data_IF_465989129993
#
_entry.id   IF_465989129993
#
_cell.length_a   1.000
_cell.length_b   1.000
_cell.length_c   1.000
_cell.angle_alpha   90.00
_cell.angle_beta   90.00
_cell.angle_gamma   90.00
#
_symmetry.space_group_name_H-M   'P 1'
#
loop_
_entity.id
_entity.type
_entity.pdbx_description
1 polymer ?
#
# COMPACT_ATOMS: atom_id res chain seq x y z
N UNK A 1 5.30 9.18 5.36
CA UNK A 1 4.60 9.64 4.30
C UNK A 1 2.99 10.08 4.93
N UNK A 2 2.61 9.30 5.33
CA UNK A 2 1.36 9.55 5.81
C UNK A 2 0.89 10.82 6.68
N UNK A 3 1.44 11.31 7.48
CA UNK A 3 1.32 12.86 8.17
C UNK A 3 1.90 13.97 7.59
N UNK A 4 2.83 13.65 6.47
CA UNK A 4 3.23 14.94 5.53
C UNK A 4 1.91 15.24 4.25
N UNK A 5 1.31 13.52 3.91
CA UNK A 5 0.14 13.75 3.19
C UNK A 5 -1.12 14.15 3.97
N UNK A 6 -1.73 14.09 5.20
CA UNK A 6 -2.59 14.50 5.83
C UNK A 6 -3.21 13.30 5.68
N UNK A 7 -2.93 12.36 5.57
CA UNK A 7 -4.24 11.10 5.32
C UNK A 7 -4.40 10.72 7.13
N UNK A 8 -5.81 9.90 6.57
CA UNK A 8 -6.22 9.56 7.37
C UNK A 8 -5.68 9.07 8.51
N UNK A 9 -5.74 8.76 9.88
CA UNK A 9 -4.91 8.18 11.48
C UNK A 9 -5.30 6.60 11.03
N UNK A 10 -6.12 6.20 10.68
CA UNK A 10 -6.68 4.52 10.62
C UNK A 10 -6.72 4.14 9.41
N UNK A 11 -6.08 5.05 8.58
CA UNK A 11 -5.63 3.82 7.18
C UNK A 11 -4.22 3.16 7.59
N UNK A 12 -4.51 2.30 7.04
CA UNK A 12 -4.48 0.40 6.92
C UNK A 12 -2.65 1.26 6.34
N UNK A 13 -1.55 0.69 6.64
CA UNK A 13 0.16 0.75 5.86
C UNK A 13 0.56 -0.66 6.01
N UNK A 14 1.21 -0.89 4.89
CA UNK A 14 2.02 -2.08 4.77
C UNK A 14 3.39 -1.34 4.28
N UNK A 15 4.54 -1.72 5.10
CA UNK A 15 6.10 -1.13 5.13
C UNK A 15 6.42 -2.39 4.33
N UNK A 16 7.49 -2.63 3.30
CA UNK A 16 8.12 -3.49 2.76
C UNK A 16 9.65 -2.47 2.75
N UNK A 17 10.63 -3.04 3.25
CA UNK A 17 12.04 -2.76 3.74
C UNK A 17 12.88 -4.10 2.74
N UNK A 18 13.94 -3.70 2.23
CA UNK A 18 14.92 -4.69 1.50
C UNK A 18 14.43 -5.31 1.13
N UNK A 19 13.82 -5.18 -0.25
CA UNK A 19 12.85 -5.83 -0.94
C UNK A 19 13.81 -5.89 -2.19
N UNK A 20 14.53 -4.97 -2.66
CA UNK A 20 15.64 -4.89 -3.84
C UNK A 20 14.95 -4.25 -5.07
N UNK A 21 15.56 -5.02 -6.21
CA UNK A 21 14.96 -4.52 -7.29
C UNK A 21 13.56 -4.74 -7.83
N UNK A 22 12.70 -6.59 -7.26
CA UNK A 22 11.56 -6.82 -7.66
C UNK A 22 10.71 -6.22 -6.90
N UNK A 23 10.92 -5.18 -5.98
CA UNK A 23 10.09 -4.61 -5.12
C UNK A 23 8.54 -4.24 -5.69
N UNK A 24 8.66 -3.27 -6.77
CA UNK A 24 8.14 -2.92 -7.67
C UNK A 24 6.86 -3.86 -7.99
N UNK A 25 7.08 -4.68 -8.26
CA UNK A 25 6.00 -6.20 -9.09
C UNK A 25 5.52 -7.07 -7.42
N UNK A 26 6.08 -6.51 -6.30
CA UNK A 26 5.67 -7.13 -5.01
C UNK A 26 4.34 -6.21 -4.63
N UNK A 27 4.97 -4.89 -4.45
CA UNK A 27 3.99 -3.90 -3.82
C UNK A 27 2.91 -4.27 -4.61
N UNK A 28 2.78 -3.78 -6.46
CA UNK A 28 1.70 -4.09 -6.98
C UNK A 28 0.64 -5.34 -6.64
N UNK A 29 1.47 -6.58 -6.49
CA UNK A 29 0.78 -7.72 -6.28
C UNK A 29 -0.09 -7.46 -4.38
N UNK A 30 0.79 -7.26 -3.86
CA UNK A 30 -0.14 -6.92 -2.40
C UNK A 30 -1.05 -5.36 -2.72
N UNK A 31 -0.96 -4.55 -3.63
CA UNK A 31 -2.01 -3.50 -3.68
C UNK A 31 -3.55 -4.23 -4.15
N UNK A 32 -3.09 -4.84 -5.20
CA UNK A 32 -4.47 -5.73 -6.36
C UNK A 32 -4.77 -6.58 -5.01
N UNK A 33 -4.34 -7.16 -3.97
CA UNK A 33 -5.17 -8.19 -3.38
C UNK A 33 -6.17 -6.64 -2.28
N UNK A 34 -5.08 -6.38 -1.76
CA UNK A 34 -6.10 -4.77 -0.86
C UNK A 34 -6.64 -4.34 -1.47
N UNK A 35 -7.21 -3.94 -2.79
CA UNK A 35 -8.27 -3.46 -3.51
C UNK A 35 -9.08 -4.27 -3.77
N UNK A 36 -8.95 -5.92 -4.01
CA UNK A 36 -10.22 -6.57 -4.64
C UNK A 36 -10.93 -7.11 -3.60
N UNK A 37 -9.97 -7.04 -2.41
CA UNK A 37 -10.79 -7.67 -0.84
C UNK A 37 -11.09 -6.84 -0.29
N UNK A 38 -10.99 -5.18 -0.63
CA UNK A 38 -11.62 -4.10 0.26
C UNK A 38 -12.59 -3.56 -0.47
N UNK A 39 -13.72 -3.81 -0.48
CA UNK A 39 -14.89 -2.82 -1.51
C UNK A 39 -14.64 -1.54 -1.16
N UNK A 40 -14.61 -0.50 -2.45
CA UNK A 40 -14.54 0.52 -2.16
C UNK A 40 -13.13 1.06 -2.17
N UNK A 41 -12.07 0.24 -1.59
CA UNK A 41 -10.82 0.50 -1.47
C UNK A 41 -9.50 1.14 -2.38
N UNK A 42 -9.33 2.45 -2.12
CA UNK A 42 -8.00 2.50 -3.25
C UNK A 42 -6.70 3.12 -2.54
N UNK A 43 -6.07 2.36 -3.04
CA UNK A 43 -4.41 2.02 -2.24
C UNK A 43 -3.60 2.84 -2.89
N UNK A 44 -2.48 3.18 -1.83
CA UNK A 44 -1.62 4.65 -2.19
C UNK A 44 -0.37 3.43 -2.30
N UNK A 45 0.36 3.32 -3.37
CA UNK A 45 1.36 2.39 -3.95
C UNK A 45 2.92 4.03 -3.98
#
# INVERSE_FOLDING_TARGET
LTKLLGLRPSVKRYMMYQQGCFAGGTVLRLAKDLAENNRGARVLV
#
